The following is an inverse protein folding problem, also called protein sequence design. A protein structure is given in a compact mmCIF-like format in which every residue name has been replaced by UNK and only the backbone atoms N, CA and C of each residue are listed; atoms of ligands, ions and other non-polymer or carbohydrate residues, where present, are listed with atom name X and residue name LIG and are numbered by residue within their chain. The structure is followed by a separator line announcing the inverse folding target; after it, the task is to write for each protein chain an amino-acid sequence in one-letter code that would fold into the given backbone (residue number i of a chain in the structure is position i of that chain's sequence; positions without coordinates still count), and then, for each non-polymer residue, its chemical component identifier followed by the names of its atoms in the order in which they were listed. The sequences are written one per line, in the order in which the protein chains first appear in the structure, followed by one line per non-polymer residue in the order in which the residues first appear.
data_IF_011064837802
#
_entry.id   IF_011064837802
#
_cell.length_a   1.000
_cell.length_b   1.000
_cell.length_c   1.000
_cell.angle_alpha   90.00
_cell.angle_beta   90.00
_cell.angle_gamma   90.00
#
_symmetry.space_group_name_H-M   'P 1'
#
loop_
_entity.id
_entity.type
_entity.pdbx_description
1 polymer ?
#
# COMPACT_ATOMS: atom_id res chain seq x y z
N UNK A 1 -11.33 -6.11 -24.70
CA UNK A 1 -11.11 -5.71 -22.84
C UNK A 1 -10.62 -6.84 -22.26
N UNK A 2 -9.49 -6.98 -21.75
CA UNK A 2 -8.10 -7.70 -21.28
C UNK A 2 -8.66 -8.10 -19.97
N UNK A 3 -8.66 -9.75 -19.93
CA UNK A 3 -9.24 -10.22 -18.83
C UNK A 3 -7.97 -9.87 -17.45
N UNK A 4 -8.14 -8.95 -17.00
CA UNK A 4 -7.35 -8.95 -15.56
C UNK A 4 -7.35 -10.11 -14.92
N UNK A 5 -6.42 -10.40 -14.76
CA UNK A 5 -5.98 -12.08 -14.03
C UNK A 5 -6.40 -12.21 -12.45
N UNK A 6 -7.23 -13.14 -12.11
CA UNK A 6 -8.05 -13.34 -11.20
C UNK A 6 -7.22 -13.17 -9.73
N UNK A 7 -6.16 -12.56 -10.02
CA UNK A 7 -5.52 -12.67 -8.49
C UNK A 7 -4.98 -11.07 -7.66
N UNK A 8 -5.44 -11.61 -6.30
CA UNK A 8 -5.81 -9.37 -5.56
C UNK A 8 -6.09 -8.18 -6.10
N UNK A 9 -7.52 -8.36 -6.27
CA UNK A 9 -8.18 -7.11 -6.30
C UNK A 9 -8.06 -6.51 -4.91
N UNK A 10 -7.81 -5.07 -4.81
CA UNK A 10 -7.94 -4.36 -3.71
C UNK A 10 -9.30 -4.47 -3.05
N UNK A 11 -9.37 -4.43 -1.96
CA UNK A 11 -10.70 -3.72 -1.19
C UNK A 11 -10.50 -2.22 -0.92
N UNK A 12 -12.10 -1.74 -1.04
CA UNK A 12 -11.97 -0.20 -0.46
C UNK A 12 -13.36 0.18 0.28
N UNK A 13 -12.96 0.63 1.33
CA UNK A 13 -13.91 0.73 2.56
C UNK A 13 -14.25 2.57 2.45
N UNK A 14 -15.07 2.50 2.12
CA UNK A 14 -15.75 3.97 1.67
C UNK A 14 -16.80 4.28 2.79
N UNK A 15 -16.48 6.05 3.69
CA UNK A 15 -17.81 6.13 4.28
C UNK A 15 -16.83 7.22 5.17
N UNK A 16 -17.88 8.37 5.30
CA UNK A 16 -17.86 9.69 5.96
C UNK A 16 -17.44 9.89 7.55
N UNK A 17 -16.60 10.60 7.83
CA UNK A 17 -15.96 10.90 9.32
C UNK A 17 -17.58 10.31 10.12
N UNK A 18 -16.75 9.04 11.19
CA UNK A 18 -17.44 8.60 12.58
C UNK A 18 -18.48 7.98 11.89
N UNK A 19 -18.70 7.18 10.94
CA UNK A 19 -19.33 6.03 10.58
C UNK A 19 -18.98 4.56 10.46
N UNK A 20 -18.47 5.00 11.20
CA UNK A 20 -18.28 3.03 11.75
C UNK A 20 -17.03 2.15 11.05
N UNK A 21 -16.44 2.92 9.59
CA UNK A 21 -15.34 2.36 8.89
C UNK A 21 -14.32 1.53 9.83
N UNK A 22 -14.16 1.99 10.72
CA UNK A 22 -12.88 1.44 12.19
C UNK A 22 -13.60 0.22 12.37
N UNK A 23 -14.89 -0.32 12.57
CA UNK A 23 -15.62 -1.06 13.13
C UNK A 23 -15.56 -2.33 12.22
N UNK A 24 -16.09 -1.84 10.88
CA UNK A 24 -16.03 -2.41 10.22
C UNK A 24 -14.49 -3.19 9.55
N UNK A 25 -13.72 -2.01 9.36
CA UNK A 25 -12.17 -2.80 9.04
C UNK A 25 -12.03 -3.82 10.02
N UNK A 26 -11.69 -3.74 11.66
CA UNK A 26 -11.74 -4.46 12.39
C UNK A 26 -12.25 -5.79 12.49
N UNK A 27 -14.31 -6.06 12.11
CA UNK A 27 -13.74 -7.26 11.49
C UNK A 27 -13.59 -8.22 10.33
N UNK A 28 -13.45 -7.09 9.41
CA UNK A 28 -13.14 -7.84 8.58
C UNK A 28 -11.30 -8.86 8.64
N UNK A 29 -10.89 -7.62 9.47
CA UNK A 29 -9.44 -8.14 9.80
C UNK A 29 -9.11 -9.15 10.86
N UNK A 30 -10.38 -9.82 11.09
CA UNK A 30 -10.30 -10.93 11.93
C UNK A 30 -10.29 -12.34 11.45
N UNK A 31 -10.69 -12.09 9.84
CA UNK A 31 -10.69 -13.08 9.02
C UNK A 31 -9.43 -13.48 8.09
N UNK A 32 -9.09 -14.47 8.18
CA UNK A 32 -7.53 -14.82 7.70
C UNK A 32 -7.08 -14.74 6.38
N UNK A 33 -8.34 -14.33 5.65
CA UNK A 33 -8.29 -14.04 4.12
C UNK A 33 -8.22 -12.41 3.95
N UNK A 34 -8.19 -12.02 4.90
CA UNK A 34 -8.11 -10.11 5.00
C UNK A 34 -7.35 -9.27 5.85
N UNK A 35 -6.31 -9.03 5.63
CA UNK A 35 -5.59 -7.92 6.28
C UNK A 35 -5.71 -6.94 5.68
N UNK A 36 -6.37 -5.70 6.86
CA UNK A 36 -6.55 -4.07 6.55
C UNK A 36 -5.64 -3.58 7.26
N UNK A 37 -4.56 -3.12 7.30
CA UNK A 37 -3.77 -2.32 7.75
C UNK A 37 -4.67 -0.74 8.48
N UNK A 38 -3.81 -0.28 9.66
CA UNK A 38 -4.34 1.00 9.81
C UNK A 38 -4.46 2.15 8.87
N UNK A 39 -5.13 3.37 9.30
CA UNK A 39 -5.61 4.07 8.32
C UNK A 39 -4.19 4.76 8.18
N UNK A 40 -3.32 5.02 6.51
CA UNK A 40 -2.70 5.43 6.31
C UNK A 40 -3.22 6.68 5.10
N UNK A 41 -2.38 7.30 4.95
CA UNK A 41 -2.81 8.30 3.26
C UNK A 41 -1.27 7.99 2.76
N UNK A 42 -0.30 7.33 3.09
CA UNK A 42 0.86 7.20 2.02
C UNK A 42 0.92 7.52 0.55
N UNK A 43 -0.08 6.93 0.37
CA UNK A 43 -0.44 6.33 -1.45
C UNK A 43 -1.12 7.53 -2.12
N UNK A 44 -1.43 8.66 -0.85
CA UNK A 44 -2.45 9.88 -1.49
C UNK A 44 -1.13 10.86 -1.79
N UNK A 45 -0.74 11.25 -0.30
CA UNK A 45 0.31 12.08 -0.54
C UNK A 45 1.72 12.07 -0.67
N UNK A 46 1.84 10.57 -1.54
CA UNK A 46 3.15 9.92 -2.03
C UNK A 46 2.51 10.76 -3.85
N UNK A 47 1.36 10.38 -4.25
CA UNK A 47 1.32 10.65 -5.59
C UNK A 47 1.55 11.50 -6.33
N UNK A 48 1.81 12.98 -5.93
CA UNK A 48 2.27 14.13 -6.65
C UNK A 48 3.64 13.78 -6.91
N UNK A 49 4.66 13.35 -6.08
CA UNK A 49 6.09 12.80 -6.00
C UNK A 49 6.13 11.68 -6.74
N UNK A 50 5.56 10.69 -7.26
CA UNK A 50 6.03 9.96 -7.53
C UNK A 50 4.85 8.86 -8.82
N UNK A 51 3.47 9.58 -8.59
CA UNK A 51 2.60 9.06 -9.57
C UNK A 51 2.70 9.28 -10.70
N UNK A 52 3.50 9.48 -11.29
CA UNK A 52 3.86 10.05 -13.09
C UNK A 52 4.84 9.09 -13.14
N UNK A 53 5.62 8.30 -12.55
CA UNK A 53 6.82 7.62 -12.52
C UNK A 53 6.65 5.99 -13.46
N UNK A 54 6.99 5.91 -14.55
CA UNK A 54 6.85 4.93 -15.06
C UNK A 54 7.37 3.54 -14.57
N UNK A 55 9.18 3.86 -13.92
CA UNK A 55 9.83 2.84 -13.34
C UNK A 55 10.69 3.77 -11.79
N UNK A 56 10.10 3.25 -11.19
CA UNK A 56 10.27 3.65 -9.38
C UNK A 56 11.71 3.15 -9.09
N UNK A 57 12.34 2.22 -9.89
CA UNK A 57 13.48 1.07 -9.63
C UNK A 57 14.49 2.36 -8.60
N UNK A 58 15.01 3.18 -9.64
CA UNK A 58 16.03 4.11 -9.32
C UNK A 58 15.39 5.01 -7.84
N UNK A 59 14.25 4.61 -7.45
CA UNK A 59 14.04 5.54 -6.27
C UNK A 59 13.33 4.81 -5.24
N UNK A 60 13.68 3.84 -4.85
CA UNK A 60 12.96 3.04 -3.74
C UNK A 60 13.44 3.45 -2.53
N UNK A 61 15.04 3.46 -2.69
CA UNK A 61 15.47 3.86 -0.93
C UNK A 61 14.60 5.55 -0.71
N UNK A 62 14.37 6.18 -1.71
CA UNK A 62 14.05 7.38 -1.52
C UNK A 62 12.14 7.97 -1.36
N UNK A 63 11.23 6.18 -1.88
CA UNK A 63 10.25 6.21 -1.60
C UNK A 63 9.88 5.33 -0.07
N UNK A 64 10.79 4.63 0.30
CA UNK A 64 11.10 3.77 1.31
C UNK A 64 11.28 5.20 2.96
N UNK A 65 12.06 5.98 2.19
CA UNK A 65 12.53 7.09 3.64
C UNK A 65 11.49 8.20 3.44
N UNK A 66 10.44 8.70 2.62
CA UNK A 66 9.48 8.99 2.55
C UNK A 66 8.08 8.51 3.34
N UNK A 67 7.40 7.15 3.13
CA UNK A 67 7.01 6.08 3.33
C UNK A 67 6.99 6.15 5.29
N UNK A 68 8.08 5.74 5.63
CA UNK A 68 8.44 5.59 6.68
C UNK A 68 8.63 6.66 7.06
N UNK A 69 8.27 8.36 7.02
CA UNK A 69 8.60 9.04 7.57
C UNK A 69 7.00 9.78 7.53
N UNK A 70 5.95 9.13 7.44
CA UNK A 70 5.10 8.72 7.73
C UNK A 70 4.28 8.22 8.74
N UNK A 71 4.02 8.50 10.25
CA UNK A 71 3.86 8.23 11.26
C UNK A 71 2.81 7.47 11.30
N UNK A 72 1.79 7.31 10.66
CA UNK A 72 0.82 5.99 10.78
C UNK A 72 1.14 4.95 10.03
N UNK A 73 1.97 5.34 9.16
CA UNK A 73 2.40 4.03 8.41
C UNK A 73 3.71 3.35 9.19
N UNK A 74 4.14 3.65 10.15
CA UNK A 74 5.26 2.64 11.08
C UNK A 74 4.47 2.01 11.57
N UNK A 75 2.59 2.48 12.44
CA UNK A 75 1.77 1.69 12.94
C UNK A 75 1.87 0.62 12.77
N UNK A 76 2.03 0.28 11.11
CA UNK A 76 1.78 -1.26 10.15
C UNK A 76 2.55 -2.21 10.69
N UNK A 77 4.16 -1.78 11.69
CA UNK A 77 5.12 -2.67 11.63
C UNK A 77 5.63 -3.44 10.73
N UNK A 78 5.70 -3.09 9.27
CA UNK A 78 6.51 -4.07 8.12
C UNK A 78 7.73 -3.40 8.33
N UNK A 79 8.22 -4.28 8.00
CA UNK A 79 10.01 -4.45 7.97
C UNK A 79 10.21 -3.95 7.11
N UNK A 80 11.77 -2.42 7.10
CA UNK A 80 11.68 -1.90 6.13
C UNK A 80 12.72 -2.88 4.92
N UNK A 81 13.49 -3.61 5.07
CA UNK A 81 14.67 -4.30 4.18
C UNK A 81 14.02 -5.67 3.42
N UNK A 82 12.13 -5.88 4.09
CA UNK A 82 11.34 -6.65 3.62
C UNK A 82 10.65 -6.17 2.89
N UNK A 83 10.42 -5.10 2.98
CA UNK A 83 9.53 -4.36 1.71
C UNK A 83 10.34 -3.64 0.70
N UNK A 84 12.04 -3.36 1.12
CA UNK A 84 13.00 -3.21 0.08
C UNK A 84 12.86 -4.14 -0.94
N UNK A 85 13.37 -5.27 -0.10
CA UNK A 85 13.36 -6.72 -1.09
C UNK A 85 12.09 -6.85 -2.26
N UNK A 86 10.60 -7.02 -1.58
CA UNK A 86 9.52 -7.29 -2.31
C UNK A 86 9.95 -5.94 -3.30
N UNK A 87 9.99 -4.86 -3.38
CA UNK A 87 9.85 -3.43 -4.36
C UNK A 87 10.92 -3.76 -5.83
N UNK A 88 12.02 -4.48 -5.03
CA UNK A 88 13.10 -4.59 -5.77
C UNK A 88 13.18 -6.11 -7.10
N UNK A 89 11.94 -6.65 -6.19
CA UNK A 89 11.70 -8.31 -7.06
C UNK A 89 10.36 -7.96 -8.08
N UNK A 90 9.80 -6.99 -7.61
CA UNK A 90 8.42 -6.32 -8.74
C UNK A 90 9.05 -5.82 -10.22
N UNK A 91 8.20 -6.01 -11.25
CA UNK A 91 8.63 -5.84 -12.52
C UNK A 91 7.31 -5.79 -13.37
N UNK A 92 6.78 -4.71 -14.30
CA UNK A 92 7.10 -3.45 -13.88
C UNK A 92 6.68 -2.71 -12.54
N UNK A 93 7.77 -1.69 -12.33
CA UNK A 93 7.72 -1.12 -10.37
C UNK A 93 7.62 0.33 -11.05
N UNK A 94 6.34 0.43 -11.43
CA UNK A 94 4.91 1.89 -11.34
C UNK A 94 4.77 2.08 -9.84
N UNK A 95 4.01 3.58 -9.93
CA UNK A 95 3.42 3.73 -8.75
C UNK A 95 2.37 2.88 -8.12
N UNK A 96 1.67 2.61 -9.16
CA UNK A 96 0.38 1.48 -8.41
C UNK A 96 1.13 0.18 -8.20
N UNK A 97 1.82 -0.01 -8.86
CA UNK A 97 2.43 -1.18 -8.61
C UNK A 97 3.26 -1.64 -7.02
N UNK A 98 4.23 -0.47 -6.98
CA UNK A 98 4.89 0.06 -5.76
C UNK A 98 3.60 0.51 -4.23
N UNK A 99 2.54 0.65 -4.80
CA UNK A 99 1.94 0.89 -3.52
C UNK A 99 1.23 -0.67 -3.38
N UNK A 100 0.67 -1.50 -4.72
CA UNK A 100 0.11 -2.88 -3.76
C UNK A 100 1.21 -3.69 -3.68
N UNK A 101 2.55 -3.76 -4.01
CA UNK A 101 3.85 -3.90 -2.92
C UNK A 101 3.39 -4.08 -1.12
N UNK A 102 3.37 -2.49 -0.78
CA UNK A 102 3.45 -1.87 0.18
C UNK A 102 2.04 -3.22 0.75
N UNK A 103 0.64 -3.25 0.29
CA UNK A 103 -0.21 -4.14 1.30
C UNK A 103 0.13 -5.02 1.08
N UNK A 104 1.17 -6.10 0.46
CA UNK A 104 1.32 -7.87 -0.11
C UNK A 104 2.74 -7.70 0.90
N UNK A 105 3.10 -7.08 1.89
CA UNK A 105 4.56 -7.22 2.67
C UNK A 105 3.65 -7.56 3.68
#
# INVERSE_FOLDING_TARGET
MESLSQQNQPLFIFGMGRSGTTLLRLMLTAHPHFCIPPESRFFVNLDPKYGSSKDLSNQIDNFLTDIYGDPRFREWNIDRQQLRENLTAQKPLNYSTAVATVYQT
#
